data_IF_700456661328
#
_entry.id   IF_700456661328
#
_cell.length_a   1.000
_cell.length_b   1.000
_cell.length_c   1.000
_cell.angle_alpha   90.00
_cell.angle_beta   90.00
_cell.angle_gamma   90.00
#
_symmetry.space_group_name_H-M   'P 1'
#
loop_
_entity.id
_entity.type
_entity.pdbx_description
1 polymer ?
#
# COMPACT_ATOMS: atom_id res chain seq x y z
N UNK A 1 2.66 -32.46 6.49
CA UNK A 1 1.46 -31.47 6.71
C UNK A 1 1.44 -30.21 7.50
N UNK A 2 1.08 -30.38 8.62
CA UNK A 2 1.12 -29.63 9.47
C UNK A 2 2.15 -28.61 9.77
N UNK A 3 3.41 -28.95 9.83
CA UNK A 3 4.48 -28.55 9.44
C UNK A 3 5.12 -26.81 8.27
N UNK A 4 4.01 -27.05 7.28
CA UNK A 4 3.86 -26.56 6.62
C UNK A 4 3.45 -25.15 6.49
N UNK A 5 1.96 -25.49 7.24
CA UNK A 5 1.28 -24.25 7.81
C UNK A 5 1.53 -23.22 9.01
N UNK A 6 2.76 -23.62 9.63
CA UNK A 6 3.27 -22.95 11.08
C UNK A 6 4.42 -22.13 9.77
N UNK A 7 5.17 -22.92 8.95
CA UNK A 7 5.94 -22.14 8.37
C UNK A 7 5.48 -20.57 7.74
N UNK A 8 4.50 -20.78 6.29
CA UNK A 8 4.06 -19.86 6.21
C UNK A 8 2.82 -19.25 6.77
N UNK A 9 2.86 -19.31 8.46
CA UNK A 9 2.40 -18.11 8.97
C UNK A 9 3.26 -17.59 9.62
N UNK A 10 4.60 -17.96 10.13
CA UNK A 10 5.64 -16.77 10.86
C UNK A 10 6.22 -16.14 9.61
N UNK A 11 6.31 -16.58 7.85
CA UNK A 11 6.42 -15.63 6.85
C UNK A 11 5.51 -14.53 6.76
N UNK A 12 4.61 -15.00 7.14
CA UNK A 12 3.31 -13.78 6.95
C UNK A 12 3.05 -12.69 7.98
N UNK A 13 3.61 -12.57 9.37
CA UNK A 13 4.11 -12.73 10.58
C UNK A 13 5.47 -11.58 10.58
N UNK A 14 6.53 -12.08 9.68
CA UNK A 14 7.52 -11.10 9.15
C UNK A 14 7.54 -10.09 8.50
N UNK A 15 6.48 -10.06 8.02
CA UNK A 15 5.94 -8.82 6.99
C UNK A 15 5.23 -7.74 7.76
N UNK A 16 4.99 -7.99 9.58
CA UNK A 16 4.02 -6.95 10.44
C UNK A 16 5.28 -6.59 11.00
N UNK A 17 6.73 -6.66 11.09
CA UNK A 17 7.39 -5.92 12.45
C UNK A 17 7.79 -5.08 11.47
N UNK A 18 7.67 -4.59 10.41
CA UNK A 18 7.77 -2.84 10.34
C UNK A 18 6.74 -2.00 10.80
N UNK A 19 7.00 -0.97 11.22
CA UNK A 19 5.64 0.12 11.70
C UNK A 19 5.64 0.78 9.99
N UNK A 20 4.42 0.95 9.66
CA UNK A 20 3.77 1.38 8.91
C UNK A 20 4.26 3.17 8.65
N UNK A 21 5.08 3.65 7.65
CA UNK A 21 5.52 4.87 7.37
C UNK A 21 4.29 5.77 7.44
N UNK A 22 3.77 6.73 7.96
CA UNK A 22 2.61 7.87 7.74
C UNK A 22 2.90 8.50 6.04
N UNK A 23 1.99 8.25 5.02
CA UNK A 23 2.01 8.88 3.89
C UNK A 23 2.33 10.40 4.04
N UNK A 24 1.67 11.14 5.07
CA UNK A 24 2.22 12.99 5.09
C UNK A 24 3.96 13.09 5.06
N UNK A 25 4.32 11.85 6.71
CA UNK A 25 5.71 11.61 6.45
C UNK A 25 6.72 11.80 5.26
N UNK A 26 6.22 11.12 4.27
CA UNK A 26 7.13 10.79 3.23
C UNK A 26 6.79 11.92 2.25
N UNK A 27 5.43 12.25 2.20
CA UNK A 27 5.13 13.77 0.93
C UNK A 27 5.75 15.30 1.77
N UNK A 28 5.83 15.64 3.30
CA UNK A 28 6.34 16.25 3.21
C UNK A 28 8.00 16.37 3.80
N UNK A 29 8.93 15.57 3.52
CA UNK A 29 10.11 15.54 4.08
C UNK A 29 10.71 14.08 2.77
N UNK A 30 10.47 14.20 1.83
CA UNK A 30 10.66 13.22 0.63
C UNK A 30 12.14 12.74 0.47
N UNK A 31 12.69 14.01 0.50
CA UNK A 31 14.55 13.63 0.30
C UNK A 31 15.16 12.41 1.69
N UNK A 32 14.13 12.97 2.53
CA UNK A 32 14.60 12.01 3.49
C UNK A 32 14.15 9.88 3.04
N UNK A 33 13.63 9.93 2.87
CA UNK A 33 12.54 9.14 1.93
C UNK A 33 13.43 8.13 0.63
N UNK A 34 13.79 9.18 -0.35
CA UNK A 34 14.06 9.10 -1.62
C UNK A 34 14.96 7.87 -1.50
N UNK A 35 15.01 6.63 -2.20
CA UNK A 35 16.12 5.36 -2.34
C UNK A 35 15.44 4.12 -0.92
N UNK A 36 15.06 4.97 0.01
CA UNK A 36 14.39 3.91 0.86
C UNK A 36 13.67 3.29 0.69
N UNK A 37 13.36 2.11 1.43
CA UNK A 37 12.41 1.16 1.06
C UNK A 37 11.28 1.22 2.72
N UNK A 38 9.71 1.36 2.77
CA UNK A 38 8.93 1.90 3.31
C UNK A 38 8.08 1.06 2.99
N UNK A 39 6.95 1.06 4.31
CA UNK A 39 5.73 0.26 4.47
C UNK A 39 4.58 1.25 4.46
N UNK A 40 3.83 1.63 3.75
CA UNK A 40 2.71 2.23 4.07
C UNK A 40 0.76 1.31 3.84
N UNK A 41 0.73 2.33 4.32
CA UNK A 41 -1.20 1.34 4.89
C UNK A 41 -2.10 2.79 4.54
N UNK A 42 -3.17 2.04 3.71
CA UNK A 42 -4.29 2.57 3.10
C UNK A 42 -5.28 2.50 2.48
N UNK A 43 -6.39 3.40 2.38
CA UNK A 43 -7.10 2.92 0.99
C UNK A 43 -7.01 3.20 -0.64
N UNK A 44 -7.10 2.49 -1.17
CA UNK A 44 -6.96 2.27 -2.99
C UNK A 44 -7.73 3.71 -3.14
N UNK A 45 -7.67 4.74 -3.93
CA UNK A 45 -8.46 5.59 -4.64
C UNK A 45 -7.90 5.31 -5.91
N UNK A 46 -8.69 6.11 -6.81
CA UNK A 46 -9.09 5.14 -8.42
C UNK A 46 -7.49 4.69 -8.85
N UNK A 47 -7.46 4.01 -9.24
CA UNK A 47 -6.71 3.53 -10.66
C UNK A 47 -6.14 4.50 -11.31
N UNK A 48 -4.91 5.22 -11.60
CA UNK A 48 -4.35 6.12 -12.18
C UNK A 48 -3.70 5.23 -13.68
N UNK A 49 -4.45 4.97 -14.81
CA UNK A 49 -3.47 4.58 -15.61
C UNK A 49 -3.08 5.31 -16.61
N UNK A 50 -1.99 5.52 -16.75
CA UNK A 50 -0.86 6.93 -17.42
C UNK A 50 0.03 6.24 -18.12
N UNK A 51 -0.41 6.41 -19.27
CA UNK A 51 -0.05 5.41 -20.32
C UNK A 51 1.17 3.90 -20.44
N UNK A 52 1.99 3.73 -19.78
CA UNK A 52 2.76 2.35 -19.43
C UNK A 52 2.78 2.34 -18.03
N UNK A 53 2.53 2.96 -17.30
CA UNK A 53 2.61 3.19 -15.88
C UNK A 53 1.48 2.45 -15.44
N UNK A 54 1.26 1.24 -14.59
CA UNK A 54 0.10 0.49 -14.00
C UNK A 54 0.21 0.86 -12.28
N UNK A 55 -0.84 1.38 -12.32
CA UNK A 55 -0.62 1.82 -10.25
C UNK A 55 -1.63 2.34 -10.10
N UNK A 56 -1.66 2.76 -9.08
CA UNK A 56 -3.20 3.21 -8.16
C UNK A 56 -2.64 4.23 -7.25
N UNK A 57 -3.28 4.82 -6.63
CA UNK A 57 -3.29 5.68 -5.15
C UNK A 57 -3.86 5.73 -4.22
N UNK A 58 -2.92 5.61 -3.11
CA UNK A 58 -3.16 4.84 -1.71
C UNK A 58 -3.30 6.01 -1.14
N UNK A 59 -4.29 6.63 -0.45
CA UNK A 59 -5.36 7.22 0.27
C UNK A 59 -4.88 6.86 1.72
N UNK A 60 -4.33 8.60 2.44
CA UNK A 60 -4.39 7.69 4.02
C UNK A 60 -4.51 9.74 4.85
N UNK A 61 -5.65 9.26 5.32
CA UNK A 61 -6.31 10.53 5.62
C UNK A 61 -6.89 11.51 4.30
N UNK A 62 -6.47 12.65 4.53
CA UNK A 62 -6.01 14.06 3.09
C UNK A 62 -4.73 13.57 2.64
N UNK A 63 -4.08 13.00 2.62
CA UNK A 63 -3.02 12.06 1.93
C UNK A 63 -3.15 11.41 1.21
N UNK A 64 -2.37 11.77 -0.23
CA UNK A 64 -2.45 10.20 -1.25
C UNK A 64 -1.31 10.22 -1.86
N UNK A 65 -0.42 9.23 -2.15
CA UNK A 65 0.68 9.10 -3.08
C UNK A 65 0.57 7.90 -4.00
N UNK A 66 0.81 7.94 -4.77
CA UNK A 66 1.10 6.71 -6.29
C UNK A 66 1.76 6.20 -6.03
N UNK A 67 1.38 4.73 -6.52
CA UNK A 67 1.82 3.32 -6.28
C UNK A 67 1.85 2.50 -7.63
N UNK A 68 2.84 2.42 -7.58
CA UNK A 68 3.24 1.92 -9.39
C UNK A 68 3.72 0.53 -9.10
N UNK A 69 2.99 -0.95 -9.47
CA UNK A 69 2.93 -1.94 -9.12
C UNK A 69 2.20 -2.73 -10.43
N UNK A 70 2.96 -3.93 -10.64
CA UNK A 70 1.89 -4.84 -11.56
C UNK A 70 0.57 -5.21 -11.08
N UNK A 71 0.27 -5.50 -9.93
CA UNK A 71 -1.11 -5.61 -9.67
C UNK A 71 -1.61 -4.63 -8.99
N UNK A 72 -2.88 -4.54 -9.20
CA UNK A 72 -3.53 -3.28 -9.22
C UNK A 72 -5.26 -3.90 -8.03
N UNK A 73 -5.36 -3.32 -7.14
CA UNK A 73 -6.09 -3.82 -6.05
C UNK A 73 -7.77 -3.14 -6.43
N UNK A 74 -8.61 -3.24 -5.92
CA UNK A 74 -9.73 -3.05 -6.08
C UNK A 74 -10.26 -1.40 -5.36
N UNK A 75 -10.89 -0.19 -6.13
CA UNK A 75 -11.20 1.18 -5.44
C UNK A 75 -11.77 0.56 -4.08
N UNK A 76 -11.11 1.38 -3.00
CA UNK A 76 -12.00 0.97 -1.75
C UNK A 76 -11.10 -0.03 -1.10
N UNK A 77 -10.40 -0.70 -1.73
CA UNK A 77 -9.89 -1.90 -0.74
C UNK A 77 -8.70 -1.38 0.40
N UNK A 78 -8.77 -1.79 1.64
CA UNK A 78 -7.33 -1.74 2.10
C UNK A 78 -6.43 -2.33 2.26
N UNK A 79 -5.20 -1.28 1.69
CA UNK A 79 -4.00 -2.46 1.40
C UNK A 79 -2.70 -1.77 2.36
N UNK A 80 -1.62 -2.50 1.92
CA UNK A 80 -0.37 -2.48 2.73
C UNK A 80 0.62 -2.57 1.70
N UNK A 81 1.13 -1.25 0.98
CA UNK A 81 2.26 -1.53 0.35
C UNK A 81 3.87 -1.45 1.06
N UNK A 82 4.18 -2.17 0.52
CA UNK A 82 5.85 -2.34 0.79
C UNK A 82 6.85 -2.21 -0.78
N UNK A 83 7.21 -0.84 -0.71
CA UNK A 83 8.46 -0.30 -1.69
C UNK A 83 9.48 0.67 -1.49
N UNK A 84 9.60 1.19 -2.73
CA UNK A 84 10.83 2.20 -2.69
C UNK A 84 10.33 3.48 -3.09
N UNK A 85 10.80 4.31 -2.17
CA UNK A 85 10.23 6.02 -2.49
C UNK A 85 11.02 6.37 -3.80
N UNK A 86 10.35 6.71 -4.93
CA UNK A 86 10.92 7.37 -5.68
C UNK A 86 10.79 8.54 -6.45
N UNK A 87 11.88 9.58 -6.53
CA UNK A 87 11.57 10.71 -7.19
C UNK A 87 10.81 10.82 -8.59
N UNK A 88 9.86 11.58 -9.01
CA UNK A 88 9.19 10.86 -10.58
C UNK A 88 9.67 12.25 -11.52
N UNK A 89 9.20 12.43 -12.75
CA UNK A 89 9.06 13.83 -13.47
C UNK A 89 8.79 14.94 -12.83
N UNK A 90 9.07 16.40 -12.59
CA UNK A 90 8.87 16.94 -12.30
C UNK A 90 8.29 17.18 -10.50
N UNK A 91 9.64 16.47 -10.18
CA UNK A 91 9.26 16.53 -8.23
C UNK A 91 8.42 16.01 -7.73
N UNK A 92 7.81 15.05 -8.68
CA UNK A 92 6.79 14.26 -8.05
C UNK A 92 7.13 13.30 -6.77
N UNK A 93 6.37 12.60 -6.52
CA UNK A 93 7.07 12.03 -5.33
C UNK A 93 6.04 10.40 -5.25
N UNK A 94 6.73 8.89 -5.84
CA UNK A 94 5.56 7.96 -6.18
C UNK A 94 6.58 6.62 -5.48
N UNK A 95 5.70 5.39 -5.10
CA UNK A 95 6.21 4.56 -4.77
C UNK A 95 6.63 3.17 -5.54
N UNK A 96 7.50 2.71 -5.95
CA UNK A 96 7.63 1.11 -6.56
C UNK A 96 6.92 -0.02 -5.57
N UNK A 97 6.24 -0.33 -6.08
CA UNK A 97 5.58 -1.33 -5.06
C UNK A 97 6.73 -2.74 -5.13
N UNK A 98 7.30 -3.51 -3.91
CA UNK A 98 7.72 -4.75 -4.19
C UNK A 98 6.84 -5.90 -3.85
N UNK A 99 5.73 -5.29 -2.83
CA UNK A 99 4.75 -6.10 -2.90
C UNK A 99 3.54 -4.98 -2.16
N UNK A 100 2.30 -5.99 -2.63
CA UNK A 100 0.76 -5.11 -2.22
C UNK A 100 0.21 -6.68 -1.83
N UNK A 101 -0.50 -5.63 -0.46
CA UNK A 101 -1.40 -7.05 0.38
C UNK A 101 -2.58 -6.09 0.82
N UNK A 102 -3.73 -6.66 0.28
CA UNK A 102 -4.82 -6.45 0.45
C UNK A 102 -5.44 -7.10 1.97
N UNK A 103 -5.83 -5.60 2.83
CA UNK A 103 -5.70 -6.39 4.58
C UNK A 103 -7.39 -6.44 4.55
N UNK A 104 -8.32 -5.40 3.96
CA UNK A 104 -9.58 -5.84 3.85
C UNK A 104 -10.03 -5.52 2.40
N UNK A 105 -10.69 -6.25 1.88
CA UNK A 105 -12.16 -5.31 1.01
C UNK A 105 -13.04 -4.84 1.09
N UNK A 106 -13.39 -3.91 0.01
CA UNK A 106 -14.31 -3.20 0.48
C UNK A 106 -16.05 -4.13 1.11
N UNK A 107 -15.94 -5.03 0.61
CA UNK A 107 -17.32 -5.63 0.12
C UNK A 107 -17.49 -6.32 1.87
N UNK A 108 -15.86 -6.96 2.42
CA UNK A 108 -15.76 -7.35 3.67
C UNK A 108 -15.92 -6.12 4.79
N UNK A 109 -16.14 -4.97 4.68
CA UNK A 109 -15.94 -3.72 5.65
C UNK A 109 -17.42 -3.50 5.54
N UNK A 110 -18.43 -3.62 4.02
CA UNK A 110 -19.40 -3.30 4.19
C UNK A 110 -20.57 -3.76 4.88
N UNK A 111 -20.56 -5.56 4.77
CA UNK A 111 -20.82 -6.46 5.56
C UNK A 111 -20.70 -6.63 7.15
N UNK A 112 -19.56 -6.04 7.48
CA UNK A 112 -19.20 -5.88 8.49
C UNK A 112 -19.79 -4.55 9.59
N UNK A 113 -20.11 -3.64 9.16
CA UNK A 113 -20.52 -2.32 9.26
C UNK A 113 -22.12 -2.59 9.15
N UNK A 114 -23.10 -3.34 7.88
CA UNK A 114 -23.99 -3.76 8.02
C UNK A 114 -24.83 -4.73 9.29
N UNK A 115 -23.33 -5.44 9.56
CA UNK A 115 -23.64 -6.37 10.90
C UNK A 115 -23.76 -5.98 12.44
N UNK A 116 -23.03 -4.60 12.47
CA UNK A 116 -23.02 -3.55 13.75
C UNK A 116 -23.91 -2.66 13.65
N UNK A 117 -25.30 -2.95 12.59
CA UNK A 117 -26.32 -1.85 12.87
C UNK A 117 -27.50 -2.43 13.48
#
# INVERSE_FOLDING_TARGET
>A
MRKLIIGILIIALMVLSGCATPIGNILDNPDKYYGKKVLIQGEVSTPLNFGKMQGFSVRQGDKSIMVSSETVPNHGDTVTVRGIVVKGMLMSTYIFADKVAIKETREERQAREEAEK
#
